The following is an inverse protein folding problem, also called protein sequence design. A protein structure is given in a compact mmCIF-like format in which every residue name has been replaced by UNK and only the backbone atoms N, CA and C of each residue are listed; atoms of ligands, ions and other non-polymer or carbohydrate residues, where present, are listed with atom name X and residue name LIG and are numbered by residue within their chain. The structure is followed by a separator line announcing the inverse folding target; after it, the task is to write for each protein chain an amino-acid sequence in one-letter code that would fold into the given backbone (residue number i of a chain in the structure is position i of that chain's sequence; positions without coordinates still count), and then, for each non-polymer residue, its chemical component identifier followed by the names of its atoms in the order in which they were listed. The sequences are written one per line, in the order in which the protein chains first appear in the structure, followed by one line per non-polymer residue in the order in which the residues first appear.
data_IF_733966314325
#
_entry.id   IF_733966314325
#
_cell.length_a   1.000
_cell.length_b   1.000
_cell.length_c   1.000
_cell.angle_alpha   90.00
_cell.angle_beta   90.00
_cell.angle_gamma   90.00
#
_symmetry.space_group_name_H-M   'P 1'
#
loop_
_entity.id
_entity.type
_entity.pdbx_description
1 polymer ?
#
# COMPACT_ATOMS: atom_id res chain seq x y z
N UNK A 1 -9.97 -13.22 -2.78
CA UNK A 1 -9.23 -12.51 -4.34
C UNK A 1 -7.98 -10.83 -3.59
N UNK A 2 -8.48 -10.58 -2.59
CA UNK A 2 -7.90 -9.37 -2.45
C UNK A 2 -6.14 -9.23 -2.26
N UNK A 3 -6.07 -10.27 -1.29
CA UNK A 3 -4.49 -10.91 -0.56
C UNK A 3 -3.67 -10.78 -2.23
N UNK A 4 -3.98 -11.57 -3.21
CA UNK A 4 -2.83 -11.50 -4.69
C UNK A 4 -2.93 -10.00 -5.29
N UNK A 5 -3.86 -9.10 -5.18
CA UNK A 5 -4.07 -8.22 -5.91
C UNK A 5 -2.61 -7.43 -5.40
N UNK A 6 -2.67 -7.35 -3.49
CA UNK A 6 -1.83 -6.43 -2.96
C UNK A 6 -0.31 -6.90 -3.12
N UNK A 7 -0.31 -8.63 -3.24
CA UNK A 7 0.91 -9.46 -3.47
C UNK A 7 1.67 -8.65 -5.00
N UNK A 8 0.76 -8.52 -6.31
CA UNK A 8 1.28 -7.93 -7.09
C UNK A 8 1.82 -6.58 -7.41
N UNK A 9 1.35 -5.49 -6.21
CA UNK A 9 1.56 -4.44 -5.62
C UNK A 9 2.94 -4.75 -5.32
N UNK A 10 3.29 -5.14 -4.35
CA UNK A 10 4.46 -5.33 -3.69
C UNK A 10 5.54 -5.64 -4.61
N UNK A 11 4.92 -6.77 -5.45
CA UNK A 11 6.02 -7.58 -6.12
C UNK A 11 6.15 -6.00 -6.89
N UNK A 12 6.07 -5.09 -7.83
CA UNK A 12 5.70 -3.64 -7.94
C UNK A 12 6.79 -2.97 -7.44
N UNK A 13 6.27 -2.58 -6.22
CA UNK A 13 7.68 -1.91 -5.14
C UNK A 13 9.00 -2.42 -5.04
N UNK A 14 8.78 -3.73 -5.07
CA UNK A 14 10.17 -4.08 -4.86
C UNK A 14 11.16 -4.22 -6.24
N UNK A 15 10.66 -3.91 -7.38
CA UNK A 15 11.25 -4.30 -8.79
C UNK A 15 11.55 -3.02 -8.79
N UNK A 16 10.81 -1.49 -8.82
CA UNK A 16 11.47 -0.24 -8.21
C UNK A 16 12.40 -0.20 -7.66
N UNK A 17 12.23 -0.72 -6.28
CA UNK A 17 13.19 -0.40 -5.75
C UNK A 17 14.53 -0.66 -5.55
N UNK A 18 14.43 -2.31 -7.01
CA UNK A 18 16.00 -2.48 -7.01
C UNK A 18 16.03 -1.89 -8.54
N UNK A 19 15.13 -1.18 -9.42
CA UNK A 19 16.08 -0.21 -10.05
C UNK A 19 16.35 0.76 -9.88
N UNK A 20 16.18 1.41 -8.51
CA UNK A 20 16.85 2.70 -7.97
C UNK A 20 18.23 2.39 -7.24
N UNK A 21 18.56 1.03 -7.15
CA UNK A 21 19.64 0.08 -6.09
C UNK A 21 19.08 0.70 -4.47
N UNK A 22 17.87 0.44 -4.27
CA UNK A 22 17.35 0.73 -3.16
C UNK A 22 16.55 -0.56 -2.75
N UNK A 23 17.64 -1.41 -1.70
CA UNK A 23 16.60 -2.21 -0.36
C UNK A 23 15.83 -1.58 0.64
N UNK A 24 14.20 -2.25 -0.15
CA UNK A 24 13.47 -1.93 1.16
C UNK A 24 13.20 -3.26 2.10
N UNK A 25 13.53 -2.94 3.26
CA UNK A 25 13.31 -4.06 4.62
C UNK A 25 11.83 -4.58 4.48
N UNK A 26 11.12 -5.44 5.30
CA UNK A 26 9.71 -5.89 5.31
C UNK A 26 9.09 -4.81 6.24
N UNK A 27 9.90 -4.03 6.96
CA UNK A 27 8.95 -2.41 7.31
C UNK A 27 8.73 -1.20 7.00
N UNK A 28 9.92 -1.42 5.74
CA UNK A 28 9.59 -0.37 4.71
C UNK A 28 8.39 -0.83 3.80
N UNK A 29 8.16 -1.72 3.40
CA UNK A 29 7.62 -2.21 2.85
C UNK A 29 5.84 -1.85 3.16
N UNK A 30 5.59 -2.15 4.36
CA UNK A 30 4.70 -1.93 5.77
C UNK A 30 4.24 -0.67 5.48
N UNK A 31 5.46 0.58 5.79
CA UNK A 31 5.38 1.74 5.97
C UNK A 31 4.55 2.05 4.26
N UNK A 32 5.31 2.01 3.42
CA UNK A 32 5.01 2.42 1.91
C UNK A 32 3.61 2.47 1.81
N UNK A 33 3.31 1.02 1.97
CA UNK A 33 1.76 0.17 1.69
C UNK A 33 1.18 1.40 2.29
N UNK A 34 0.57 1.24 3.66
CA UNK A 34 -0.23 2.62 4.59
C UNK A 34 -0.33 3.63 4.29
N UNK A 35 1.52 3.93 4.30
CA UNK A 35 1.06 5.52 4.08
C UNK A 35 0.35 5.76 2.45
N UNK A 36 0.40 5.08 1.25
CA UNK A 36 0.05 5.49 -0.22
C UNK A 36 -1.31 4.59 0.08
N UNK A 37 -1.73 4.52 1.08
CA UNK A 37 -3.42 4.15 0.83
C UNK A 37 -4.33 4.92 0.83
N UNK A 38 -5.19 4.99 -0.18
CA UNK A 38 -6.63 6.14 -0.26
C UNK A 38 -7.09 6.00 0.95
N UNK A 39 -7.56 7.02 1.71
CA UNK A 39 -8.42 7.49 2.40
C UNK A 39 -9.64 8.12 1.54
N UNK A 40 -10.56 7.19 0.97
CA UNK A 40 -11.70 7.96 0.65
C UNK A 40 -13.44 7.37 1.58
N UNK A 41 -13.14 8.20 2.72
CA UNK A 41 -14.15 7.90 3.15
C UNK A 41 -15.56 8.40 2.68
N UNK A 42 -16.78 7.69 3.07
CA UNK A 42 -17.97 8.23 1.99
C UNK A 42 -18.35 9.59 3.10
N UNK A 43 -18.70 10.52 1.84
CA UNK A 43 -19.54 11.77 2.42
C UNK A 43 -19.88 12.18 4.06
N UNK A 44 -20.14 10.57 4.07
CA UNK A 44 -21.57 11.18 5.30
C UNK A 44 -21.06 10.50 6.66
N UNK A 45 -19.91 10.27 6.98
CA UNK A 45 -19.42 9.25 8.10
C UNK A 45 -17.64 9.46 8.60
N UNK A 46 -17.39 9.17 9.57
CA UNK A 46 -16.05 8.83 10.23
C UNK A 46 -15.00 7.38 9.45
N UNK A 47 -13.74 7.46 9.62
CA UNK A 47 -13.19 6.36 8.98
C UNK A 47 -13.53 5.35 9.59
N UNK A 48 -13.97 4.23 9.60
CA UNK A 48 -14.16 2.98 9.95
C UNK A 48 -12.62 1.67 10.34
N UNK A 49 -12.35 1.62 11.37
CA UNK A 49 -11.72 0.97 11.28
C UNK A 49 -11.48 -0.65 10.88
N UNK A 50 -12.43 -0.90 9.88
CA UNK A 50 -12.46 -2.13 10.02
C UNK A 50 -11.80 -1.76 8.17
N UNK A 51 -11.55 -0.49 7.59
CA UNK A 51 -10.74 -0.79 6.27
C UNK A 51 -9.32 -0.57 6.54
N UNK A 52 -9.09 -0.49 7.50
CA UNK A 52 -7.34 -0.57 8.07
C UNK A 52 -7.06 0.94 7.79
N UNK A 53 -5.76 0.52 6.77
CA UNK A 53 -5.34 1.92 6.43
C UNK A 53 -5.59 2.48 5.34
N UNK A 54 -6.50 1.74 4.52
CA UNK A 54 -7.20 2.45 3.32
C UNK A 54 -7.29 1.19 1.96
N UNK A 55 -7.55 1.70 1.22
CA UNK A 55 -7.45 1.07 -0.13
C UNK A 55 -5.78 1.24 -1.09
N UNK A 56 -5.61 0.14 -1.25
CA UNK A 56 -4.14 0.16 -1.66
C UNK A 56 -4.37 0.35 -3.15
N UNK A 57 -2.95 1.26 -3.06
CA UNK A 57 -3.25 2.31 -4.40
C UNK A 57 -1.78 2.55 -4.66
N UNK A 58 -1.22 2.76 -6.45
CA UNK A 58 -0.45 2.92 -7.02
C UNK A 58 0.44 3.34 -6.25
N UNK A 59 0.01 4.67 -5.81
CA UNK A 59 0.90 5.67 -4.77
C UNK A 59 1.75 5.33 -3.86
N UNK A 60 1.95 3.93 -3.38
CA UNK A 60 2.43 3.05 -2.45
C UNK A 60 3.47 2.71 -3.37
N UNK A 61 4.12 2.67 -4.81
CA UNK A 61 5.23 2.28 -5.37
C UNK A 61 6.12 3.53 -5.83
#
# INVERSE_FOLDING_TARGET
MAAPAVTGLVALMLAEATRNGVQLSINDIRAKLAAGAEKLPPAAGAWDPRYGAGRASADAI
#
